data_IF_257038166658
#
_entry.id   IF_257038166658
#
_cell.length_a   1.000
_cell.length_b   1.000
_cell.length_c   1.000
_cell.angle_alpha   90.00
_cell.angle_beta   90.00
_cell.angle_gamma   90.00
#
_symmetry.space_group_name_H-M   'P 1'
#
loop_
_entity.id
_entity.type
_entity.pdbx_description
1 polymer ?
#
# COMPACT_ATOMS: atom_id res chain seq x y z
N UNK A 1 -16.32 18.45 -20.80
CA UNK A 1 -16.25 19.71 -21.24
C UNK A 1 -17.76 20.50 -21.41
N UNK A 2 -18.20 20.87 -19.89
CA UNK A 2 -19.07 21.89 -19.56
C UNK A 2 -18.46 22.89 -18.55
N UNK A 3 -17.67 23.56 -18.90
CA UNK A 3 -16.97 24.14 -17.60
C UNK A 3 -16.96 25.82 -18.11
N UNK A 4 -17.17 25.82 -19.21
CA UNK A 4 -16.59 27.54 -20.14
C UNK A 4 -18.17 28.38 -20.14
N UNK A 5 -18.82 28.48 -19.59
CA UNK A 5 -19.84 29.45 -19.79
C UNK A 5 -19.97 30.39 -18.85
N UNK A 6 -19.12 30.81 -17.91
CA UNK A 6 -19.77 31.80 -16.73
C UNK A 6 -18.48 32.50 -16.28
N UNK A 7 -17.02 32.43 -16.87
CA UNK A 7 -16.23 33.66 -16.92
C UNK A 7 -16.22 34.75 -17.65
N UNK A 8 -16.83 34.79 -18.29
CA UNK A 8 -17.68 36.26 -19.38
C UNK A 8 -18.35 37.24 -18.47
N UNK A 9 -18.79 37.17 -17.65
CA UNK A 9 -20.13 37.48 -17.28
C UNK A 9 -19.97 38.09 -15.78
N UNK A 10 -19.29 38.11 -14.78
CA UNK A 10 -19.43 38.29 -13.44
C UNK A 10 -19.57 39.95 -13.84
N UNK A 11 -20.33 40.80 -13.71
CA UNK A 11 -20.88 42.10 -13.58
C UNK A 11 -21.25 42.05 -12.24
N UNK A 12 -19.81 42.90 -11.64
CA UNK A 12 -19.84 43.63 -10.12
C UNK A 12 -20.66 44.57 -10.03
N UNK A 13 -21.94 44.42 -9.81
CA UNK A 13 -22.56 45.92 -8.78
C UNK A 13 -22.12 46.09 -7.29
N UNK A 14 -21.27 46.84 -7.51
CA UNK A 14 -21.35 48.10 -5.99
C UNK A 14 -20.13 48.75 -6.11
N UNK A 15 -20.21 49.92 -5.78
CA UNK A 15 -18.92 51.02 -5.40
C UNK A 15 -19.01 52.17 -7.16
N UNK A 16 -19.40 53.67 -7.22
CA UNK A 16 -18.84 53.74 -8.25
C UNK A 16 -18.07 54.14 -8.93
N UNK A 17 -17.59 53.04 -9.80
CA UNK A 17 -16.55 53.00 -10.30
C UNK A 17 -16.79 54.07 -11.93
N UNK A 18 -15.44 55.18 -11.75
CA UNK A 18 -15.96 55.85 -13.05
C UNK A 18 -15.57 55.21 -14.38
N UNK A 19 -16.59 55.43 -14.85
CA UNK A 19 -16.80 54.87 -16.24
C UNK A 19 -15.71 54.84 -16.93
N UNK A 20 -15.11 53.53 -17.45
CA UNK A 20 -13.90 53.01 -18.12
C UNK A 20 -13.93 53.96 -18.94
N UNK A 21 -13.16 55.00 -19.74
CA UNK A 21 -13.04 54.91 -21.19
C UNK A 21 -11.34 54.84 -22.07
N UNK A 22 -12.13 54.53 -23.07
CA UNK A 22 -10.26 54.62 -24.12
C UNK A 22 -9.80 56.05 -24.09
N UNK A 23 -8.63 56.35 -24.19
CA UNK A 23 -7.80 57.51 -24.16
C UNK A 23 -7.90 58.16 -25.19
N UNK A 24 -7.88 57.50 -26.54
CA UNK A 24 -8.36 57.68 -27.84
C UNK A 24 -8.61 56.72 -29.09
N UNK A 25 -8.95 56.82 -30.00
CA UNK A 25 -9.25 56.19 -31.17
C UNK A 25 -8.47 55.06 -31.55
N UNK A 26 -7.10 54.84 -31.35
CA UNK A 26 -6.35 54.41 -31.32
C UNK A 26 -6.38 53.41 -30.48
N UNK A 27 -6.44 53.15 -29.03
CA UNK A 27 -6.42 52.60 -27.83
C UNK A 27 -8.14 51.96 -28.47
N UNK A 28 -9.20 52.44 -28.70
CA UNK A 28 -10.42 51.53 -28.79
C UNK A 28 -9.93 50.53 -30.33
N UNK A 29 -9.24 50.80 -31.58
CA UNK A 29 -8.83 50.17 -32.38
C UNK A 29 -8.25 49.23 -31.74
N UNK A 30 -7.15 49.13 -30.82
CA UNK A 30 -6.42 47.86 -30.93
C UNK A 30 -7.58 46.73 -29.51
N UNK A 31 -7.80 47.71 -28.76
CA UNK A 31 -8.26 46.78 -28.13
C UNK A 31 -9.92 46.25 -28.55
N UNK A 32 -10.23 46.52 -29.28
CA UNK A 32 -11.23 46.14 -30.36
C UNK A 32 -11.34 44.80 -31.17
N UNK A 33 -9.72 45.29 -31.69
CA UNK A 33 -9.01 44.21 -32.03
C UNK A 33 -8.64 43.43 -31.54
N UNK A 34 -8.15 43.24 -30.54
CA UNK A 34 -7.47 42.16 -29.30
C UNK A 34 -8.85 41.40 -28.82
N UNK A 35 -10.19 41.89 -28.51
CA UNK A 35 -11.10 41.45 -28.10
C UNK A 35 -11.67 40.61 -29.62
N UNK A 36 -11.98 40.54 -30.66
CA UNK A 36 -12.19 39.83 -31.57
C UNK A 36 -11.26 39.13 -32.02
N UNK A 37 -10.07 39.10 -31.67
CA UNK A 37 -9.21 38.25 -32.57
C UNK A 37 -9.48 37.12 -31.76
N UNK A 38 -9.33 35.74 -32.47
CA UNK A 38 -9.64 34.53 -32.09
C UNK A 38 -8.49 33.54 -32.32
N UNK A 39 -7.41 33.65 -32.77
CA UNK A 39 -6.15 32.94 -32.86
C UNK A 39 -5.02 33.42 -31.70
N UNK A 40 -4.63 32.39 -30.47
CA UNK A 40 -4.48 32.95 -29.20
C UNK A 40 -3.08 33.88 -29.76
N UNK A 41 -2.58 33.20 -30.70
CA UNK A 41 -0.69 33.60 -30.69
C UNK A 41 -1.20 35.10 -30.91
N UNK A 42 -1.92 35.33 -31.75
CA UNK A 42 -2.23 36.98 -32.70
C UNK A 42 -2.91 37.85 -31.79
N UNK A 43 -3.99 37.45 -30.70
CA UNK A 43 -4.36 38.00 -29.95
C UNK A 43 -3.66 38.25 -28.81
N UNK A 44 -2.36 37.81 -28.71
CA UNK A 44 -1.80 37.53 -27.16
C UNK A 44 -0.62 38.89 -27.43
N UNK A 45 0.09 38.87 -29.11
CA UNK A 45 0.58 40.45 -29.61
C UNK A 45 -0.36 41.33 -29.42
N UNK A 46 -1.59 41.52 -29.84
CA UNK A 46 -2.17 42.89 -29.82
C UNK A 46 -2.65 43.26 -27.79
N UNK A 47 -2.56 42.31 -27.03
CA UNK A 47 -2.87 42.45 -25.89
C UNK A 47 -1.34 43.11 -25.26
N UNK A 48 -0.48 42.92 -25.68
CA UNK A 48 1.13 43.50 -25.61
C UNK A 48 0.98 44.87 -26.04
N UNK A 49 0.61 44.89 -27.27
CA UNK A 49 0.73 45.93 -28.25
C UNK A 49 0.23 47.04 -27.60
N UNK A 50 -1.26 46.94 -27.23
CA UNK A 50 -1.79 47.57 -26.03
C UNK A 50 -1.16 48.21 -24.67
N UNK A 51 -0.73 47.52 -24.45
CA UNK A 51 -0.04 47.56 -22.78
C UNK A 51 1.12 48.39 -22.81
N UNK A 52 2.12 47.94 -24.34
CA UNK A 52 3.24 48.69 -24.75
C UNK A 52 2.45 50.32 -24.66
N UNK A 53 1.68 50.26 -25.41
CA UNK A 53 0.92 51.90 -25.58
C UNK A 53 0.32 52.01 -25.23
N UNK A 54 -0.37 52.07 -24.10
CA UNK A 54 -1.33 52.43 -23.33
C UNK A 54 -1.16 52.08 -22.06
N UNK A 55 -0.05 51.83 -20.96
CA UNK A 55 0.40 51.20 -20.06
C UNK A 55 -0.80 51.75 -19.01
N UNK A 56 -1.22 53.08 -18.68
CA UNK A 56 -2.22 53.90 -17.87
C UNK A 56 -3.29 53.66 -18.52
N UNK A 57 -4.08 52.88 -19.59
CA UNK A 57 -5.14 52.79 -20.02
C UNK A 57 -6.44 51.91 -18.07
N UNK A 58 -7.17 52.86 -18.36
CA UNK A 58 -8.17 52.48 -17.56
C UNK A 58 -8.74 51.20 -17.21
N UNK A 59 -8.22 50.16 -18.38
CA UNK A 59 -8.86 48.93 -18.47
C UNK A 59 -7.64 47.72 -18.24
N UNK A 60 -6.71 48.79 -17.69
CA UNK A 60 -5.32 47.88 -17.26
C UNK A 60 -5.56 46.52 -16.94
N UNK A 61 -6.19 46.76 -15.93
CA UNK A 61 -6.28 45.00 -15.24
C UNK A 61 -7.23 44.38 -15.97
N UNK A 62 -8.54 44.44 -17.24
CA UNK A 62 -9.11 43.74 -17.57
C UNK A 62 -8.00 43.12 -18.72
N UNK A 63 -7.35 44.13 -19.34
CA UNK A 63 -6.11 43.93 -20.58
C UNK A 63 -5.41 42.94 -19.37
N UNK A 64 -4.76 42.64 -18.56
CA UNK A 64 -4.11 42.16 -17.84
C UNK A 64 -4.73 40.75 -17.75
N UNK A 65 -5.78 40.39 -17.16
CA UNK A 65 -7.09 39.13 -17.04
C UNK A 65 -7.03 38.58 -18.61
N UNK A 66 -6.71 39.41 -19.44
CA UNK A 66 -6.89 38.73 -20.46
C UNK A 66 -5.16 37.92 -20.92
N UNK A 67 -4.89 38.82 -20.90
CA UNK A 67 -3.18 38.45 -20.89
C UNK A 67 -3.27 36.82 -20.05
N UNK A 68 -3.44 37.15 -19.25
CA UNK A 68 -3.17 35.57 -18.41
C UNK A 68 -3.89 34.30 -18.58
N UNK A 69 -5.75 34.85 -19.00
CA UNK A 69 -6.11 33.50 -19.61
C UNK A 69 -5.84 33.50 -21.15
N UNK A 70 -4.73 34.35 -21.82
CA UNK A 70 -4.70 33.93 -23.14
C UNK A 70 -3.79 33.30 -22.89
N UNK A 71 -2.35 33.25 -22.60
CA UNK A 71 -1.39 32.61 -22.13
C UNK A 71 -1.45 31.12 -21.55
N UNK A 72 -2.43 31.27 -20.76
CA UNK A 72 -3.13 29.87 -20.02
C UNK A 72 -3.37 29.05 -20.37
N UNK A 73 -5.32 29.40 -21.50
CA UNK A 73 -6.12 28.59 -21.92
C UNK A 73 -5.46 28.46 -23.32
N UNK A 74 -5.11 29.26 -24.16
CA UNK A 74 -5.42 29.44 -25.38
C UNK A 74 -3.75 29.40 -26.13
N UNK A 75 -2.47 29.99 -25.48
CA UNK A 75 -1.03 29.80 -26.13
C UNK A 75 -0.81 28.18 -25.29
N UNK A 76 -1.45 28.47 -24.15
CA UNK A 76 -1.07 27.45 -22.97
C UNK A 76 1.02 27.30 -22.91
N UNK A 77 0.90 28.32 -23.04
CA UNK A 77 2.48 28.73 -22.36
C UNK A 77 2.78 28.97 -20.39
N UNK A 78 2.76 28.19 -20.11
CA UNK A 78 2.44 27.91 -18.19
C UNK A 78 3.84 29.15 -17.23
N UNK A 79 4.69 29.21 -18.36
CA UNK A 79 5.28 30.34 -17.53
C UNK A 79 5.10 31.99 -17.57
N UNK A 80 4.45 31.87 -19.14
CA UNK A 80 4.53 33.43 -19.74
C UNK A 80 2.58 33.52 -18.89
N UNK A 81 2.31 32.19 -18.67
CA UNK A 81 0.60 32.64 -17.88
C UNK A 81 0.91 32.47 -16.29
N UNK A 82 2.12 31.85 -16.15
CA UNK A 82 2.37 32.47 -14.55
C UNK A 82 2.33 33.84 -13.90
N UNK A 83 3.68 34.10 -15.24
CA UNK A 83 4.28 35.94 -14.84
C UNK A 83 2.88 36.61 -15.22
N UNK A 84 1.77 36.36 -16.23
CA UNK A 84 0.87 37.71 -16.31
C UNK A 84 0.47 37.42 -14.98
N UNK A 85 0.12 36.37 -14.54
CA UNK A 85 -1.26 35.89 -12.93
C UNK A 85 -0.22 36.26 -12.06
N UNK A 86 0.38 36.45 -11.32
CA UNK A 86 1.76 37.12 -10.87
C UNK A 86 1.15 38.58 -10.81
N UNK A 87 1.46 38.77 -11.85
CA UNK A 87 1.37 41.11 -12.23
C UNK A 87 -0.27 40.86 -12.15
N UNK A 88 -1.12 40.23 -12.76
CA UNK A 88 -2.70 40.50 -12.00
C UNK A 88 -2.75 40.35 -10.60
N UNK A 89 -2.41 39.72 -10.09
CA UNK A 89 -2.48 39.12 -8.40
C UNK A 89 -1.66 40.88 -7.67
N UNK A 90 -0.89 41.07 -8.52
CA UNK A 90 0.09 42.23 -7.96
C UNK A 90 -1.15 43.35 -7.94
N UNK A 91 -1.42 43.70 -9.48
CA UNK A 91 -2.56 45.05 -9.38
C UNK A 91 -4.07 44.87 -8.53
N UNK A 92 -4.79 43.27 -8.26
CA UNK A 92 -5.46 43.34 -7.42
C UNK A 92 -5.23 41.57 -7.11
N UNK A 93 -5.15 41.45 -5.27
CA UNK A 93 -4.65 40.40 -4.74
C UNK A 93 -5.91 39.87 -4.92
N UNK A 94 -6.85 39.56 -4.38
CA UNK A 94 -8.40 39.06 -4.96
C UNK A 94 -8.87 38.82 -6.12
N UNK A 95 -8.09 38.89 -7.22
CA UNK A 95 -8.33 38.82 -8.17
C UNK A 95 -8.41 37.09 -8.74
N UNK A 96 -9.84 36.62 -9.22
CA UNK A 96 -10.19 35.19 -8.52
C UNK A 96 -9.36 34.79 -10.14
N UNK A 97 -9.45 34.93 -11.24
CA UNK A 97 -8.57 34.40 -12.26
C UNK A 97 -6.84 33.91 -12.15
N UNK A 98 -6.37 35.05 -11.59
CA UNK A 98 -4.84 35.30 -11.51
C UNK A 98 -4.74 34.19 -10.20
N UNK A 99 -5.79 34.30 -9.01
CA UNK A 99 -5.28 33.09 -8.20
C UNK A 99 -5.87 31.37 -8.36
N UNK A 100 -6.89 31.80 -9.28
CA UNK A 100 -7.14 30.47 -9.56
C UNK A 100 -6.00 29.56 -10.83
N UNK A 101 -5.12 30.89 -11.53
CA UNK A 101 -4.23 30.12 -12.52
C UNK A 101 -3.39 30.08 -11.97
N UNK A 102 -2.44 30.51 -11.15
CA UNK A 102 -1.40 30.41 -10.44
C UNK A 102 -1.62 29.16 -9.10
N UNK A 103 -2.52 28.68 -9.14
CA UNK A 103 -2.61 27.70 -8.40
C UNK A 103 -3.11 26.49 -9.07
N UNK A 104 -3.74 26.83 -10.24
CA UNK A 104 -3.56 25.46 -11.32
C UNK A 104 -2.19 25.35 -12.04
N UNK A 105 -1.50 26.11 -12.14
CA UNK A 105 -0.17 26.01 -12.38
C UNK A 105 1.02 24.86 -11.64
N UNK A 106 0.95 25.07 -10.73
CA UNK A 106 1.73 24.47 -9.86
C UNK A 106 1.66 23.50 -9.97
N UNK A 107 1.12 22.22 -10.33
CA UNK A 107 1.26 21.04 -10.59
C UNK A 107 1.18 20.57 -11.93
N UNK A 108 0.72 21.55 -13.06
CA UNK A 108 0.72 20.90 -14.13
C UNK A 108 2.19 21.59 -15.05
N UNK A 109 3.01 22.48 -14.81
CA UNK A 109 4.07 22.62 -14.73
C UNK A 109 5.08 22.03 -14.32
N UNK A 110 5.08 21.03 -13.69
CA UNK A 110 6.12 19.84 -12.93
C UNK A 110 7.27 20.51 -12.62
N UNK A 111 6.89 22.64 -12.19
CA UNK A 111 8.27 22.73 -11.11
C UNK A 111 7.64 22.87 -9.66
N UNK A 112 8.86 22.49 -9.11
CA UNK A 112 8.68 22.21 -7.51
C UNK A 112 9.86 23.66 -7.01
N UNK A 113 10.67 24.37 -7.62
CA UNK A 113 11.42 25.38 -7.03
C UNK A 113 10.15 25.80 -6.03
N UNK A 114 11.27 26.89 -4.64
CA UNK A 114 10.40 26.97 -3.67
C UNK A 114 9.66 28.50 -4.01
N UNK A 115 10.39 29.13 -4.96
CA UNK A 115 9.23 30.22 -5.00
C UNK A 115 8.10 30.14 -5.69
N UNK A 116 8.18 28.72 -6.66
CA UNK A 116 6.69 28.32 -7.49
C UNK A 116 5.93 27.97 -6.18
N UNK A 117 6.69 27.05 -5.50
CA UNK A 117 5.75 26.89 -4.36
C UNK A 117 5.21 27.57 -3.66
N UNK A 118 6.17 28.63 -3.07
CA UNK A 118 5.64 29.17 -1.93
C UNK A 118 4.39 30.20 -2.82
N UNK A 119 4.60 30.83 -3.73
CA UNK A 119 3.56 31.50 -4.49
C UNK A 119 2.24 30.99 -5.14
N UNK A 120 2.10 29.41 -5.46
CA UNK A 120 1.28 28.66 -5.80
C UNK A 120 0.85 28.15 -4.49
N UNK A 121 1.40 28.42 -2.65
CA UNK A 121 0.31 27.94 -1.90
C UNK A 121 -0.45 29.45 -1.62
N UNK A 122 0.51 30.50 -1.62
CA UNK A 122 0.12 31.75 -1.08
C UNK A 122 -1.37 31.85 -2.09
N UNK A 123 -1.36 31.68 -3.08
CA UNK A 123 -2.44 32.25 -3.78
C UNK A 123 -3.44 30.76 -4.02
N UNK A 124 -3.25 29.67 -4.07
CA UNK A 124 -4.14 28.70 -3.13
C UNK A 124 -4.82 29.27 -1.84
N UNK A 125 -4.12 29.78 -0.57
CA UNK A 125 -5.10 30.17 0.33
C UNK A 125 -5.29 31.14 0.42
N UNK A 126 -4.96 32.25 -0.86
CA UNK A 126 -5.88 33.09 -1.06
C UNK A 126 -7.13 32.81 -1.62
N UNK A 127 -7.25 31.69 -2.63
CA UNK A 127 -8.32 31.31 -3.29
C UNK A 127 -9.67 30.77 -2.31
N UNK A 128 -8.75 29.95 -1.43
CA UNK A 128 -10.12 29.49 -0.44
C UNK A 128 -10.72 30.39 0.36
N UNK A 129 -9.94 31.41 0.68
CA UNK A 129 -10.27 32.68 1.41
C UNK A 129 -11.44 33.35 0.74
N UNK A 130 -11.30 33.31 -0.68
CA UNK A 130 -11.96 34.60 -1.10
C UNK A 130 -13.17 34.19 -1.85
N UNK A 131 -13.67 32.44 -1.59
CA UNK A 131 -14.10 31.71 -2.16
C UNK A 131 -15.90 32.17 -1.43
N UNK A 132 -15.83 32.27 -0.21
CA UNK A 132 -17.27 32.84 -0.19
C UNK A 132 -17.96 34.52 -0.41
N UNK A 133 -16.70 35.11 -0.97
CA UNK A 133 -17.11 36.51 -1.17
C UNK A 133 -17.46 35.96 -2.68
N UNK A 134 -16.51 35.21 -3.79
CA UNK A 134 -17.20 34.86 -4.98
C UNK A 134 -18.11 34.61 -5.33
N UNK A 135 -18.63 33.49 -4.35
CA UNK A 135 -19.65 32.75 -4.77
C UNK A 135 -21.06 32.85 -3.45
N UNK A 136 -21.11 34.42 -2.98
CA UNK A 136 -21.81 34.47 -2.37
C UNK A 136 -23.42 34.62 -2.93
N UNK A 137 -24.42 33.97 -1.96
CA UNK A 137 -25.90 34.07 -2.72
C UNK A 137 -26.11 35.16 -3.23
N UNK A 138 -25.90 36.69 -3.33
CA UNK A 138 -25.97 37.83 -4.13
C UNK A 138 -25.53 37.60 -5.60
N UNK A 139 -24.22 37.19 -5.60
CA UNK A 139 -23.85 37.05 -6.95
C UNK A 139 -24.06 35.53 -7.76
N UNK A 140 -24.83 34.44 -7.36
CA UNK A 140 -25.80 33.88 -8.16
C UNK A 140 -26.15 34.19 -9.54
N UNK A 141 -26.16 33.87 -10.85
CA UNK A 141 -26.86 34.25 -11.85
C UNK A 141 -28.23 33.88 -11.67
N UNK A 142 -29.28 34.51 -12.10
CA UNK A 142 -30.75 34.34 -12.20
C UNK A 142 -30.83 32.96 -12.81
N UNK A 143 -30.10 32.65 -13.56
CA UNK A 143 -30.64 31.16 -14.18
C UNK A 143 -30.14 30.23 -13.57
N UNK A 144 -28.98 30.09 -12.73
CA UNK A 144 -28.43 28.96 -11.88
C UNK A 144 -29.56 28.57 -11.03
N UNK A 145 -29.18 27.46 -10.37
CA UNK A 145 -29.66 26.26 -9.51
C UNK A 145 -28.69 26.70 -8.14
N UNK A 146 -29.53 26.52 -7.09
CA UNK A 146 -28.61 26.48 -5.90
C UNK A 146 -27.30 25.61 -6.07
N UNK A 147 -28.24 24.28 -6.33
CA UNK A 147 -27.13 23.42 -6.70
C UNK A 147 -26.13 23.34 -7.48
N UNK A 148 -26.29 24.01 -8.77
CA UNK A 148 -25.08 24.76 -9.95
C UNK A 148 -23.87 25.57 -8.92
N UNK A 149 -24.57 26.20 -8.24
CA UNK A 149 -24.02 27.26 -7.72
C UNK A 149 -23.12 26.52 -6.64
N UNK A 150 -23.13 25.88 -5.86
CA UNK A 150 -22.62 24.77 -4.74
C UNK A 150 -21.41 24.20 -5.67
N UNK A 151 -21.99 23.40 -6.54
CA UNK A 151 -20.98 22.81 -7.95
C UNK A 151 -19.83 23.51 -8.54
N UNK A 152 -20.24 24.64 -8.85
CA UNK A 152 -18.83 25.40 -9.35
C UNK A 152 -18.36 26.11 -7.98
N UNK A 153 -18.74 26.69 -7.11
CA UNK A 153 -17.85 26.67 -5.98
C UNK A 153 -17.07 25.56 -5.69
N UNK A 154 -17.03 24.10 -5.92
CA UNK A 154 -16.52 22.83 -5.33
C UNK A 154 -14.99 22.54 -6.19
N UNK A 155 -14.86 23.10 -7.51
CA UNK A 155 -14.10 22.95 -8.52
C UNK A 155 -12.72 23.94 -7.49
N UNK A 156 -13.32 25.26 -7.77
CA UNK A 156 -11.82 26.45 -7.01
C UNK A 156 -11.27 25.68 -5.77
N UNK A 157 -12.46 25.35 -4.80
CA UNK A 157 -12.08 25.04 -3.18
C UNK A 157 -11.38 23.44 -3.40
N UNK A 158 -11.72 22.79 -3.93
CA UNK A 158 -10.69 21.38 -4.15
C UNK A 158 -9.81 21.34 -4.92
N UNK A 159 -9.38 21.92 -6.06
CA UNK A 159 -8.37 22.80 -6.63
C UNK A 159 -7.23 23.46 -5.58
N UNK A 160 -7.86 24.38 -4.68
CA UNK A 160 -7.03 24.99 -4.03
C UNK A 160 -6.13 23.86 -2.97
N UNK A 161 -7.23 23.09 -2.19
CA UNK A 161 -7.05 22.32 -1.26
C UNK A 161 -6.11 21.02 -1.72
N UNK A 162 -6.11 20.21 -2.88
CA UNK A 162 -5.73 19.52 -3.54
C UNK A 162 -3.91 20.11 -3.80
N UNK A 163 -4.36 21.10 -4.38
CA UNK A 163 -3.08 21.82 -4.53
C UNK A 163 -1.64 22.64 -3.22
N UNK A 164 -2.66 22.41 -2.35
CA UNK A 164 -1.51 22.68 -0.84
C UNK A 164 -1.36 21.55 -0.28
N UNK A 165 -2.02 20.42 -0.67
CA UNK A 165 -1.45 19.01 -0.22
C UNK A 165 -0.35 18.96 -0.58
N UNK A 166 -0.40 18.30 -2.48
CA UNK A 166 0.65 18.15 -2.99
C UNK A 166 1.80 19.18 -2.82
N UNK A 167 1.72 20.88 -2.36
CA UNK A 167 2.84 21.16 -1.93
C UNK A 167 3.73 20.68 -0.74
N UNK A 168 2.68 20.19 0.22
CA UNK A 168 2.99 20.01 1.56
C UNK A 168 3.65 18.60 0.93
N UNK A 169 3.29 17.63 0.99
CA UNK A 169 4.08 16.55 0.47
C UNK A 169 5.03 16.70 -0.38
N UNK A 170 5.61 17.78 -0.94
CA UNK A 170 6.84 17.74 -2.16
C UNK A 170 7.43 18.39 -1.17
N UNK A 171 6.88 19.47 -0.06
CA UNK A 171 7.92 20.25 0.99
C UNK A 171 8.13 18.88 2.39
N UNK A 172 7.94 17.41 1.89
CA UNK A 172 8.10 16.55 3.28
C UNK A 172 7.53 17.20 4.64
N UNK A 173 6.23 17.85 4.47
CA UNK A 173 5.57 18.03 5.72
C UNK A 173 4.24 17.63 5.53
N UNK A 174 4.81 15.91 5.79
CA UNK A 174 4.06 14.47 5.81
C UNK A 174 2.56 15.00 6.80
N UNK A 175 2.97 14.95 7.80
CA UNK A 175 1.89 15.56 8.96
C UNK A 175 1.07 16.57 8.77
N UNK A 176 1.30 17.92 8.16
CA UNK A 176 -0.01 18.55 7.45
C UNK A 176 -0.38 18.01 5.60
N UNK A 177 0.25 17.75 4.73
CA UNK A 177 -0.47 16.74 4.22
C UNK A 177 -0.95 15.61 4.30
N UNK A 178 -1.13 15.08 5.08
CA UNK A 178 -2.17 14.09 5.42
C UNK A 178 -3.45 14.99 6.13
N UNK A 179 -3.52 16.06 6.78
CA UNK A 179 -4.36 16.50 7.36
C UNK A 179 -5.09 17.22 6.10
N UNK A 180 -4.47 17.80 5.50
CA UNK A 180 -4.88 18.55 3.82
C UNK A 180 -5.72 17.61 2.92
N UNK A 181 -4.92 16.36 2.36
CA UNK A 181 -5.67 15.36 1.79
C UNK A 181 -6.66 14.69 2.45
N UNK A 182 -6.35 14.40 4.06
CA UNK A 182 -7.82 14.10 4.43
C UNK A 182 -9.27 15.16 4.65
N UNK A 183 -8.70 16.33 4.78
CA UNK A 183 -9.65 17.27 4.50
C UNK A 183 -10.44 17.34 2.79
N UNK A 184 -9.42 17.02 2.04
CA UNK A 184 -9.99 16.84 0.62
C UNK A 184 -10.71 16.06 0.37
N UNK A 185 -10.25 14.52 0.95
CA UNK A 185 -11.13 13.33 0.68
C UNK A 185 -12.87 13.21 1.21
N UNK A 186 -12.95 14.10 2.60
CA UNK A 186 -13.89 14.18 3.14
C UNK A 186 -14.87 15.54 2.18
N UNK A 187 -14.51 15.75 1.14
CA UNK A 187 -15.41 16.69 0.20
C UNK A 187 -15.29 16.19 -1.07
N UNK A 188 -14.13 15.30 -1.46
CA UNK A 188 -14.26 14.91 -2.80
C UNK A 188 -13.90 13.07 -2.65
N UNK A 189 -14.88 12.30 -2.14
CA UNK A 189 -14.27 11.55 -1.59
C UNK A 189 -13.87 10.20 -2.76
N UNK A 190 -14.12 10.50 -3.83
CA UNK A 190 -14.29 9.90 -4.78
C UNK A 190 -12.96 10.12 -5.84
N UNK A 191 -11.55 10.40 -5.31
CA UNK A 191 -10.25 10.72 -5.71
C UNK A 191 -9.01 9.84 -5.89
N UNK A 192 -8.96 9.06 -6.34
CA UNK A 192 -7.85 7.72 -6.15
C UNK A 192 -6.71 7.92 -5.99
N UNK A 193 -6.00 9.53 -6.82
CA UNK A 193 -4.89 10.38 -6.65
C UNK A 193 -4.51 10.53 -5.54
N UNK A 194 -5.34 11.44 -4.80
CA UNK A 194 -5.30 11.62 -3.41
C UNK A 194 -5.46 10.74 -2.40
N UNK A 195 -6.21 9.75 -2.48
CA UNK A 195 -5.97 8.76 -1.66
C UNK A 195 -4.93 7.86 -1.41
N UNK A 196 -3.71 8.20 -2.85
CA UNK A 196 -2.28 7.59 -3.30
C UNK A 196 -1.73 8.61 -2.52
N UNK A 197 -2.06 9.60 -2.99
CA UNK A 197 -1.09 10.76 -1.50
C UNK A 197 -1.36 10.59 -0.54
N UNK A 198 -2.88 10.77 0.41
CA UNK A 198 -2.72 10.11 1.51
C UNK A 198 -2.07 9.32 2.29
N UNK A 199 -1.99 8.11 1.08
CA UNK A 199 -1.38 6.61 1.64
C UNK A 199 0.25 7.05 1.31
N UNK A 200 0.80 7.65 0.88
CA UNK A 200 2.08 8.40 0.73
C UNK A 200 2.46 8.97 1.88
N UNK A 201 2.15 10.04 2.37
CA UNK A 201 2.32 11.39 3.31
C UNK A 201 2.45 9.93 4.71
N UNK A 202 1.50 9.38 4.61
CA UNK A 202 0.69 8.35 6.11
C UNK A 202 1.88 7.33 6.38
N UNK A 203 2.62 6.93 5.05
CA UNK A 203 3.67 5.93 5.17
C UNK A 203 5.51 6.35 5.52
N UNK A 204 5.36 7.96 5.03
CA UNK A 204 6.24 8.41 4.88
C UNK A 204 6.45 9.11 6.60
N UNK A 205 5.23 9.42 7.21
CA UNK A 205 5.72 9.09 8.42
C UNK A 205 5.99 8.44 9.66
N UNK A 206 6.57 7.20 8.77
CA UNK A 206 7.18 6.10 9.67
C UNK A 206 6.42 5.90 10.77
N UNK A 207 5.13 6.48 11.52
CA UNK A 207 4.57 5.70 12.63
C UNK A 207 3.90 4.51 12.55
N UNK A 208 3.59 3.77 13.56
CA UNK A 208 2.96 2.70 13.29
C UNK A 208 1.75 2.65 13.21
N UNK A 209 1.17 3.39 13.93
CA UNK A 209 -0.23 3.78 13.27
C UNK A 209 -0.98 4.41 12.18
N UNK A 210 0.20 4.58 11.72
CA UNK A 210 -0.79 4.99 10.08
C UNK A 210 -0.43 4.21 9.22
N UNK A 211 0.35 2.42 9.32
CA UNK A 211 0.23 1.73 8.41
C UNK A 211 -1.00 1.04 7.97
N UNK A 212 -1.66 1.07 9.03
CA UNK A 212 -3.18 0.20 8.16
C UNK A 212 -4.15 1.74 7.60
N UNK A 213 -4.53 2.53 8.05
CA UNK A 213 -4.48 3.46 7.51
C UNK A 213 -3.90 3.87 6.13
N UNK A 214 -2.93 3.67 6.27
CA UNK A 214 -2.35 3.75 5.17
C UNK A 214 -2.37 2.57 3.92
N UNK A 215 -2.15 1.13 4.45
CA UNK A 215 -2.92 0.25 3.70
C UNK A 215 -4.20 0.32 3.14
N UNK A 216 -5.36 1.11 3.69
CA UNK A 216 -6.63 1.36 3.33
C UNK A 216 -6.54 2.15 1.89
N UNK A 217 -5.94 3.26 2.52
CA UNK A 217 -5.87 4.42 0.98
C UNK A 217 -5.14 3.81 -0.49
N UNK A 218 -3.93 3.00 0.49
CA UNK A 218 -3.47 2.36 -1.40
C UNK A 218 -4.30 1.26 -1.67
N UNK A 219 -5.18 0.34 -0.93
CA UNK A 219 -6.66 -0.40 -1.33
C UNK A 219 -7.45 0.62 -2.52
N UNK A 220 -8.18 1.29 -2.03
CA UNK A 220 -8.83 2.50 -2.70
C UNK A 220 -8.11 2.70 -4.07
N UNK A 221 -6.67 3.78 -3.98
CA UNK A 221 -6.27 3.91 -5.02
C UNK A 221 -6.04 2.95 -6.29
N UNK A 222 -5.49 1.91 -5.39
CA UNK A 222 -5.18 0.32 -6.40
C UNK A 222 -6.21 -0.13 -7.23
N UNK A 223 -7.45 -0.01 -6.90
CA UNK A 223 -8.66 -0.85 -7.53
C UNK A 223 -10.05 0.49 -8.25
N UNK A 224 -9.85 1.69 -6.85
CA UNK A 224 -11.04 2.54 -7.97
C UNK A 224 -11.05 2.71 -9.11
N UNK A 225 -11.95 2.31 -9.64
CA UNK A 225 -11.59 2.60 -11.22
C UNK A 225 -12.93 3.57 -11.74
N UNK A 226 -13.35 4.49 -10.87
CA UNK A 226 -14.06 5.94 -11.02
C UNK A 226 -13.60 7.13 -11.83
N UNK A 227 -14.12 8.24 -11.60
CA UNK A 227 -13.45 9.98 -11.89
C UNK A 227 -12.47 10.56 -11.19
N UNK A 228 -11.61 10.72 -11.67
CA UNK A 228 -9.95 11.13 -11.06
C UNK A 228 -9.10 9.47 -10.26
N UNK A 229 -9.95 8.53 -10.76
CA UNK A 229 -8.47 7.20 -11.23
C UNK A 229 -7.67 7.62 -11.45
N UNK A 230 -6.33 6.74 -10.67
CA UNK A 230 -5.05 6.54 -11.01
C UNK A 230 -5.44 6.06 -12.66
N UNK A 231 -4.44 5.92 -13.64
CA UNK A 231 -4.29 5.33 -15.44
C UNK A 231 -3.92 3.85 -14.73
N UNK A 232 -4.47 3.30 -15.86
CA UNK A 232 -4.38 1.56 -15.28
C UNK A 232 -3.52 0.83 -14.69
N UNK A 233 -2.51 1.45 -15.51
CA UNK A 233 -1.28 0.67 -15.70
C UNK A 233 -0.20 1.11 -14.29
N UNK A 234 -0.59 2.27 -13.77
CA UNK A 234 -0.10 2.74 -12.30
C UNK A 234 -1.14 2.11 -11.37
N UNK A 235 -2.48 1.86 -11.83
CA UNK A 235 -3.22 0.91 -10.76
C UNK A 235 -2.89 -0.14 -10.58
N UNK A 236 -1.99 -1.08 -11.84
CA UNK A 236 -1.96 -2.23 -11.88
C UNK A 236 -0.45 -2.66 -11.14
N UNK A 237 0.35 -1.41 -10.97
CA UNK A 237 1.39 -1.55 -10.44
C UNK A 237 1.16 -1.19 -8.59
N UNK A 238 0.20 -0.59 -8.53
CA UNK A 238 -0.18 0.14 -6.71
C UNK A 238 -0.86 -1.31 -6.36
N UNK A 239 -1.47 -2.17 -7.18
CA UNK A 239 -1.69 -3.03 -6.90
C UNK A 239 -1.27 -4.25 -6.21
N UNK A 240 0.16 -4.53 -7.17
CA UNK A 240 1.42 -5.61 -6.59
C UNK A 240 1.84 -4.40 -5.43
N UNK A 241 1.85 -3.66 -5.28
CA UNK A 241 2.66 -2.43 -4.21
C UNK A 241 1.76 -2.79 -3.04
N UNK A 242 0.48 -2.87 -2.97
CA UNK A 242 -0.55 -3.12 -2.02
C UNK A 242 -0.22 -4.33 -1.42
N UNK A 243 -0.54 -5.63 -2.35
CA UNK A 243 -0.21 -6.61 -1.70
C UNK A 243 0.91 -7.27 -1.22
N UNK A 244 1.88 -6.46 -1.73
CA UNK A 244 3.41 -6.80 -1.40
C UNK A 244 3.41 -6.28 0.28
N UNK A 245 2.95 -5.08 0.07
CA UNK A 245 3.34 -4.33 1.18
C UNK A 245 2.02 -4.76 2.63
N UNK A 246 0.93 -5.20 2.14
CA UNK A 246 0.05 -5.70 3.28
C UNK A 246 0.77 -6.97 3.67
N UNK A 247 1.40 -8.26 2.55
CA UNK A 247 1.73 -9.34 3.06
C UNK A 247 3.25 -9.04 4.39
N UNK A 248 3.97 -7.93 3.62
CA UNK A 248 5.01 -7.93 4.74
C UNK A 248 4.58 -6.94 6.13
N UNK A 249 3.66 -6.75 6.19
CA UNK A 249 2.39 -6.07 7.76
C UNK A 249 1.82 -7.38 8.47
N UNK A 250 0.86 -8.19 7.79
CA UNK A 250 0.01 -9.00 8.13
C UNK A 250 0.89 -10.43 8.37
N UNK A 251 1.77 -10.45 7.30
CA UNK A 251 2.49 -11.93 7.42
C UNK A 251 1.56 -13.34 6.54
N UNK A 252 0.61 -12.73 5.33
CA UNK A 252 -0.16 -13.40 4.58
C UNK A 252 -1.23 -12.28 4.01
N UNK A 253 -2.06 -12.75 3.07
CA UNK A 253 -3.23 -12.42 1.94
C UNK A 253 -4.39 -12.24 2.63
N UNK A 254 -4.46 -13.44 3.39
CA UNK A 254 -6.05 -13.62 4.11
C UNK A 254 -6.39 -12.34 4.76
N UNK A 255 -7.77 -11.63 4.74
CA UNK A 255 -8.31 -10.36 4.94
C UNK A 255 -8.49 -9.13 3.92
N UNK A 256 -7.18 -9.19 3.14
CA UNK A 256 -6.75 -8.41 2.13
C UNK A 256 -7.69 -8.26 0.93
N UNK A 257 -8.59 -9.32 0.54
CA UNK A 257 -10.09 -9.13 -0.62
C UNK A 257 -11.42 -8.35 0.25
N UNK A 258 -11.44 -8.50 1.61
CA UNK A 258 -12.42 -7.63 2.41
C UNK A 258 -11.89 -6.02 2.65
N UNK A 259 -10.45 -5.87 3.07
CA UNK A 259 -9.97 -4.69 3.05
C UNK A 259 -10.03 -3.75 1.55
N UNK A 260 -9.68 -4.58 0.14
CA UNK A 260 -9.92 -3.63 -0.82
C UNK A 260 -11.44 -3.83 -0.95
N UNK A 261 -12.58 -4.59 -0.99
CA UNK A 261 -14.15 -4.32 -0.66
C UNK A 261 -14.40 -3.08 0.05
N UNK A 262 -14.04 -3.06 1.55
CA UNK A 262 -14.09 -1.83 2.10
C UNK A 262 -13.56 -0.63 1.51
N UNK A 263 -12.40 -0.70 1.21
CA UNK A 263 -11.72 0.50 0.92
C UNK A 263 -12.51 1.16 -0.73
N UNK A 264 -13.07 0.56 -1.32
CA UNK A 264 -13.81 0.78 -2.53
C UNK A 264 -15.10 1.51 -1.76
N UNK A 265 -15.91 0.98 -0.88
CA UNK A 265 -17.14 1.41 -0.51
C UNK A 265 -17.01 2.67 0.31
N UNK A 266 -15.92 2.52 1.20
CA UNK A 266 -15.86 3.67 2.45
C UNK A 266 -14.45 4.91 1.91
N UNK A 267 -14.41 5.79 1.70
CA UNK A 267 -13.22 6.56 2.25
C UNK A 267 -12.07 6.65 2.83
N UNK A 268 -12.41 6.46 4.30
CA UNK A 268 -11.50 6.24 5.54
C UNK A 268 -12.16 5.06 6.23
N UNK A 269 -10.67 4.27 6.60
CA UNK A 269 -10.82 2.96 7.52
C UNK A 269 -12.13 3.09 8.62
N UNK A 270 -13.33 1.71 9.02
CA UNK A 270 -13.35 2.02 10.26
C UNK A 270 -12.61 2.24 11.42
N UNK A 271 -12.61 3.48 12.72
CA UNK A 271 -11.84 3.53 13.62
C UNK A 271 -11.49 2.42 14.27
N UNK A 272 -11.98 0.70 14.48
CA UNK A 272 -12.05 -0.20 15.09
C UNK A 272 -11.14 -1.26 14.14
N UNK A 273 -10.81 -0.58 12.67
CA UNK A 273 -10.37 -1.63 12.17
C UNK A 273 -8.82 -2.26 12.79
N UNK A 274 -8.66 -3.29 12.84
CA UNK A 274 -7.51 -3.70 13.38
C UNK A 274 -7.38 -5.35 12.36
N UNK A 275 -6.22 -4.73 11.96
CA UNK A 275 -5.04 -6.25 11.20
C UNK A 275 -3.91 -6.48 11.89
N UNK A 276 -4.10 -7.85 12.25
CA UNK A 276 -3.45 -8.62 12.90
C UNK A 276 -1.68 -8.48 12.39
N UNK A 277 -0.60 -7.81 12.81
CA UNK A 277 0.69 -8.33 12.71
C UNK A 277 1.47 -9.62 11.84
N UNK A 278 2.41 -9.55 11.34
CA UNK A 278 2.92 -10.99 10.80
C UNK A 278 3.51 -11.11 12.38
N UNK A 279 3.85 -10.19 13.05
CA UNK A 279 4.45 -10.44 14.47
C UNK A 279 3.48 -11.34 15.70
N UNK A 280 2.31 -10.31 15.55
CA UNK A 280 1.15 -10.83 16.26
C UNK A 280 0.22 -12.57 16.01
N UNK A 281 0.61 -12.44 14.74
CA UNK A 281 0.04 -13.70 13.87
C UNK A 281 1.30 -14.88 14.51
N UNK A 282 2.78 -14.42 14.41
CA UNK A 282 3.07 -15.41 14.92
C UNK A 282 3.43 -15.90 16.41
N UNK A 283 3.18 -14.69 17.29
CA UNK A 283 3.16 -15.23 18.73
C UNK A 283 1.76 -16.15 18.58
N UNK A 284 0.73 -15.66 18.02
CA UNK A 284 -0.70 -16.62 17.79
C UNK A 284 -0.86 -17.94 17.68
N UNK A 285 0.39 -18.07 16.82
CA UNK A 285 0.75 -19.30 16.06
C UNK A 285 1.55 -20.04 16.66
N UNK A 286 2.47 -19.66 17.50
CA UNK A 286 3.12 -20.59 18.39
C UNK A 286 2.57 -20.48 19.31
N UNK A 287 1.66 -19.93 20.36
CA UNK A 287 0.79 -20.11 21.58
C UNK A 287 0.24 -21.55 21.07
N UNK A 288 -0.59 -21.07 19.64
CA UNK A 288 -1.17 -22.27 19.27
C UNK A 288 -1.06 -23.34 19.35
N UNK A 289 0.60 -23.36 18.85
CA UNK A 289 1.18 -24.89 18.83
C UNK A 289 1.83 -25.03 19.91
N UNK A 290 2.32 -24.77 21.01
CA UNK A 290 2.25 -24.60 22.57
C UNK A 290 1.31 -25.80 23.00
N UNK A 291 0.08 -25.11 22.62
CA UNK A 291 -1.54 -25.76 23.40
C UNK A 291 -1.42 -26.86 22.68
N UNK A 292 -1.60 -26.94 21.42
CA UNK A 292 -1.97 -28.20 20.22
C UNK A 292 -0.74 -29.39 20.51
N UNK A 293 0.17 -28.58 20.44
CA UNK A 293 1.47 -29.90 20.35
C UNK A 293 2.57 -28.79 21.16
N UNK A 294 2.52 -29.37 22.53
CA UNK A 294 4.04 -28.76 23.14
C UNK A 294 5.06 -29.32 22.69
N UNK A 295 5.38 -30.67 22.69
CA UNK A 295 6.35 -31.21 22.46
C UNK A 295 7.13 -31.01 20.88
N UNK A 296 6.40 -30.57 19.65
CA UNK A 296 6.24 -30.49 18.36
C UNK A 296 7.20 -28.30 18.61
N UNK A 297 6.29 -28.50 19.92
CA UNK A 297 6.94 -26.70 20.04
C UNK A 297 8.41 -26.55 20.73
N UNK A 298 8.22 -27.61 21.52
CA UNK A 298 10.13 -27.73 21.97
C UNK A 298 10.94 -28.41 21.42
N UNK A 299 10.66 -29.22 20.40
CA UNK A 299 11.55 -29.55 19.38
C UNK A 299 11.51 -28.37 18.46
N UNK A 300 11.23 -27.53 18.47
CA UNK A 300 11.18 -26.81 17.14
C UNK A 300 12.24 -25.47 17.47
N UNK A 301 12.27 -25.43 19.45
CA UNK A 301 13.30 -24.15 19.99
C UNK A 301 14.06 -25.03 19.86
N UNK A 302 14.17 -26.39 20.17
CA UNK A 302 15.81 -26.78 20.11
C UNK A 302 16.41 -27.17 18.90
N UNK A 303 15.59 -27.04 17.54
CA UNK A 303 16.18 -27.47 16.40
C UNK A 303 16.34 -25.74 15.91
N UNK A 304 15.64 -24.48 15.99
CA UNK A 304 16.33 -23.58 15.55
C UNK A 304 17.15 -22.83 16.41
N UNK A 305 17.63 -22.85 17.59
CA UNK A 305 19.02 -23.21 18.36
C UNK A 305 20.44 -23.63 18.08
N UNK A 306 19.73 -24.76 17.27
CA UNK A 306 21.08 -25.67 16.81
C UNK A 306 20.94 -25.25 15.90
N UNK A 307 20.14 -24.34 14.81
CA UNK A 307 20.79 -24.09 13.50
C UNK A 307 21.13 -22.61 13.71
N UNK A 308 21.49 -22.21 14.58
CA UNK A 308 22.38 -20.62 14.71
C UNK A 308 23.94 -20.97 14.63
N UNK A 309 24.33 -20.00 14.21
CA UNK A 309 26.03 -19.89 14.36
C UNK A 309 26.61 -20.72 16.15
N UNK A 310 26.11 -20.79 16.93
CA UNK A 310 26.46 -21.15 18.01
C UNK A 310 25.92 -22.29 18.54
N UNK A 311 25.08 -23.36 17.45
CA UNK A 311 24.58 -24.06 17.70
C UNK A 311 25.51 -25.75 18.12
N UNK A 312 26.72 -25.55 17.29
CA UNK A 312 27.75 -26.39 17.79
C UNK A 312 28.00 -25.91 19.25
N UNK A 313 27.83 -25.44 20.02
CA UNK A 313 28.08 -25.16 21.34
C UNK A 313 27.32 -25.49 21.99
N UNK A 314 26.19 -24.75 21.80
CA UNK A 314 24.59 -25.10 22.47
C UNK A 314 24.45 -27.10 22.64
N UNK A 315 25.08 -27.40 21.48
CA UNK A 315 24.81 -29.06 20.58
C UNK A 315 25.94 -29.56 22.61
N UNK A 316 27.17 -28.80 22.36
CA UNK A 316 28.43 -29.82 23.22
C UNK A 316 27.95 -29.33 24.53
N UNK A 317 27.60 -28.16 25.00
CA UNK A 317 27.42 -27.99 26.11
C UNK A 317 26.66 -28.07 26.80
N UNK A 318 25.11 -28.32 26.29
CA UNK A 318 23.70 -28.56 26.76
C UNK A 318 23.25 -29.91 26.53
N UNK A 319 23.12 -30.42 25.00
CA UNK A 319 22.39 -31.33 24.86
C UNK A 319 22.94 -32.83 24.37
N UNK A 320 24.70 -32.98 24.35
CA UNK A 320 25.67 -33.85 24.25
C UNK A 320 25.67 -34.69 25.32
N UNK A 321 25.17 -35.90 25.51
CA UNK A 321 25.25 -36.68 27.00
C UNK A 321 23.89 -36.53 27.46
N UNK A 322 22.77 -35.06 26.82
CA UNK A 322 21.79 -35.35 27.95
C UNK A 322 20.58 -36.00 27.33
N UNK A 323 20.05 -36.75 28.00
CA UNK A 323 18.59 -37.58 28.07
C UNK A 323 17.63 -36.75 26.70
N UNK A 324 17.26 -36.75 26.16
CA UNK A 324 15.83 -35.96 25.63
C UNK A 324 14.56 -36.46 25.87
N UNK A 325 13.58 -35.12 25.98
CA UNK A 325 12.09 -35.24 26.71
C UNK A 325 11.77 -36.56 25.65
N UNK A 326 10.44 -36.86 26.06
CA UNK A 326 9.40 -37.25 25.24
C UNK A 326 9.22 -36.44 23.87
N UNK A 327 9.10 -37.22 22.57
CA UNK A 327 9.11 -36.35 21.46
C UNK A 327 7.47 -37.85 20.30
N UNK A 328 7.42 -37.11 19.80
CA UNK A 328 6.47 -37.96 18.63
C UNK A 328 7.30 -37.39 17.36
N UNK A 329 6.75 -37.82 16.42
CA UNK A 329 6.82 -37.92 14.87
C UNK A 329 6.78 -39.38 13.96
N UNK A 330 6.99 -38.90 12.90
CA UNK A 330 7.52 -39.91 11.83
C UNK A 330 8.54 -40.43 11.13
N UNK A 331 8.68 -41.86 10.90
CA UNK A 331 9.71 -42.76 10.35
C UNK A 331 9.67 -42.20 9.46
N UNK A 332 10.66 -41.18 8.63
CA UNK A 332 10.89 -41.17 7.11
C UNK A 332 11.78 -42.07 6.40
N UNK A 333 13.03 -42.83 7.01
CA UNK A 333 13.58 -44.07 6.54
C UNK A 333 14.15 -44.58 7.55
N UNK A 334 14.65 -46.00 7.34
CA UNK A 334 15.03 -47.28 8.42
C UNK A 334 15.99 -47.81 7.49
N UNK A 335 16.76 -48.52 8.29
CA UNK A 335 18.74 -48.81 8.30
C UNK A 335 18.71 -49.41 9.11
N UNK A 336 19.36 -51.04 8.60
CA UNK A 336 18.75 -51.69 7.22
C UNK A 336 17.21 -51.83 7.21
N UNK A 337 16.53 -52.08 5.67
CA UNK A 337 15.33 -51.91 5.68
C UNK A 337 14.66 -52.98 6.15
N UNK A 338 14.78 -54.00 6.43
CA UNK A 338 14.20 -55.28 7.13
C UNK A 338 14.47 -55.99 7.97
N UNK A 339 15.51 -55.69 9.24
CA UNK A 339 15.57 -55.44 10.51
C UNK A 339 16.67 -53.99 11.00
N UNK A 340 15.95 -52.96 10.68
CA UNK A 340 16.50 -51.85 11.53
C UNK A 340 17.14 -51.82 12.28
N UNK A 341 18.34 -50.84 12.60
CA UNK A 341 18.76 -50.93 13.89
C UNK A 341 18.82 -49.36 13.59
N UNK A 342 18.81 -48.52 12.71
CA UNK A 342 18.93 -47.17 12.69
C UNK A 342 17.68 -46.37 12.14
N UNK A 343 16.73 -45.76 13.17
CA UNK A 343 15.28 -45.04 12.60
C UNK A 343 15.88 -43.79 12.23
N UNK A 344 15.09 -42.78 11.12
CA UNK A 344 15.18 -41.36 10.88
C UNK A 344 13.65 -41.16 11.15
N UNK A 345 13.41 -39.96 11.72
CA UNK A 345 12.25 -39.31 11.80
C UNK A 345 11.95 -37.89 11.83
N UNK A 346 11.24 -37.47 11.64
CA UNK A 346 10.51 -36.43 11.04
C UNK A 346 9.49 -35.94 12.37
N UNK A 347 10.13 -34.97 13.43
CA UNK A 347 9.06 -34.22 14.07
C UNK A 347 8.27 -33.11 13.51
N UNK A 348 8.57 -32.08 13.08
CA UNK A 348 8.41 -31.29 12.14
C UNK A 348 7.26 -31.76 10.79
N UNK A 349 7.57 -32.49 10.24
CA UNK A 349 7.04 -33.38 9.29
C UNK A 349 7.34 -33.08 7.54
N UNK A 350 8.77 -32.06 7.79
CA UNK A 350 9.01 -31.61 6.53
C UNK A 350 10.33 -31.61 5.73
N UNK A 351 11.94 -32.66 6.98
CA UNK A 351 12.70 -33.03 6.78
C UNK A 351 12.71 -34.57 7.78
N UNK A 352 13.92 -34.76 7.20
CA UNK A 352 15.02 -35.42 8.14
C UNK A 352 15.30 -34.94 9.16
N UNK A 353 15.04 -35.03 10.65
CA UNK A 353 15.50 -34.58 11.46
C UNK A 353 16.26 -35.08 12.60
N UNK A 354 15.77 -36.48 13.42
CA UNK A 354 16.63 -37.60 14.23
C UNK A 354 16.77 -38.38 13.72
N UNK A 355 18.28 -39.07 13.69
CA UNK A 355 18.32 -40.11 13.67
C UNK A 355 18.55 -40.68 14.95
N UNK A 356 17.68 -42.03 15.35
CA UNK A 356 17.59 -42.64 16.11
C UNK A 356 18.42 -44.10 16.38
N UNK A 357 19.80 -44.19 17.10
CA UNK A 357 20.90 -45.17 16.80
C UNK A 357 19.92 -46.58 17.80
N UNK A 358 19.85 -47.32 17.66
CA UNK A 358 18.60 -48.31 18.76
C UNK A 358 20.11 -49.57 19.05
N UNK A 359 19.61 -49.36 20.59
CA UNK A 359 20.49 -50.25 21.33
C UNK A 359 20.36 -52.11 20.93
N UNK A 360 19.24 -52.06 20.30
CA UNK A 360 18.94 -53.69 19.28
C UNK A 360 18.25 -53.68 18.20
N UNK A 361 18.32 -54.35 17.01
CA UNK A 361 17.26 -54.30 16.38
C UNK A 361 16.13 -54.77 16.08
N UNK A 362 15.41 -54.04 15.28
CA UNK A 362 13.73 -54.24 15.26
C UNK A 362 13.67 -55.43 14.30
N UNK A 363 12.89 -56.00 14.43
CA UNK A 363 12.48 -57.54 14.11
C UNK A 363 12.07 -57.50 12.51
N UNK A 364 11.55 -56.34 12.29
CA UNK A 364 10.83 -56.47 11.00
C UNK A 364 10.89 -54.85 10.60
N UNK A 365 10.49 -54.61 9.11
CA UNK A 365 10.55 -54.18 8.58
C UNK A 365 9.54 -52.85 9.22
N UNK A 366 9.63 -51.36 8.71
CA UNK A 366 8.89 -50.44 9.35
C UNK A 366 8.89 -49.35 8.02
N UNK A 367 7.36 -49.18 7.95
CA UNK A 367 7.26 -48.60 6.72
C UNK A 367 8.02 -46.70 6.77
N UNK A 368 8.36 -45.85 5.83
CA UNK A 368 7.81 -44.95 6.05
C UNK A 368 6.68 -44.34 6.09
N UNK A 369 6.35 -43.08 7.25
CA UNK A 369 4.92 -42.28 7.42
C UNK A 369 4.90 -43.18 9.15
N UNK A 370 5.23 -44.16 10.04
CA UNK A 370 4.52 -44.96 10.64
C UNK A 370 4.71 -43.71 11.79
N UNK A 371 4.03 -43.60 12.90
CA UNK A 371 4.25 -42.82 14.15
C UNK A 371 4.56 -43.31 15.17
N UNK A 372 5.66 -42.86 15.50
CA UNK A 372 6.32 -43.47 16.88
C UNK A 372 6.08 -41.97 18.01
N UNK A 373 6.62 -42.68 19.29
CA UNK A 373 6.66 -41.97 20.30
C UNK A 373 8.06 -42.37 20.94
N UNK A 374 8.97 -41.67 21.43
CA UNK A 374 10.03 -41.88 21.74
C UNK A 374 10.68 -40.95 23.01
N UNK A 375 11.42 -41.34 24.02
CA UNK A 375 12.11 -40.44 25.20
C UNK A 375 12.78 -41.47 25.85
N UNK A 376 13.48 -40.42 26.62
CA UNK A 376 15.43 -40.72 27.27
C UNK A 376 16.52 -41.12 26.08
N UNK A 377 16.01 -41.36 24.92
CA UNK A 377 17.12 -41.15 24.11
C UNK A 377 18.61 -40.11 24.41
N UNK A 378 19.73 -40.43 24.38
CA UNK A 378 21.10 -39.55 24.56
C UNK A 378 21.50 -38.93 23.65
N UNK A 379 21.30 -37.99 23.44
CA UNK A 379 22.21 -37.24 22.10
C UNK A 379 23.62 -37.56 22.10
N UNK A 380 23.92 -37.54 21.04
CA UNK A 380 25.37 -38.35 20.57
C UNK A 380 26.05 -37.29 19.69
N UNK A 381 25.39 -37.28 18.53
CA UNK A 381 25.66 -35.93 17.10
C UNK A 381 24.97 -35.38 17.14
N UNK A 382 25.65 -34.03 16.06
CA UNK A 382 24.47 -32.94 15.78
C UNK A 382 25.56 -32.60 14.11
N UNK A 383 24.53 -32.77 13.12
CA UNK A 383 25.43 -31.96 11.96
C UNK A 383 24.37 -30.76 11.98
N UNK A 384 24.90 -29.93 10.95
CA UNK A 384 24.18 -28.50 11.07
C UNK A 384 23.38 -28.43 9.61
N UNK A 385 24.05 -29.17 8.97
CA UNK A 385 24.17 -28.83 7.13
C UNK A 385 24.70 -30.75 6.49
N UNK A 386 23.36 -31.66 5.80
CA UNK A 386 22.29 -31.62 5.80
C UNK A 386 22.16 -31.79 7.82
N UNK A 387 21.01 -30.86 8.01
CA UNK A 387 20.62 -30.86 9.52
C UNK A 387 20.48 -32.57 10.34
N UNK A 388 20.85 -33.42 10.97
CA UNK A 388 20.41 -34.19 11.95
C UNK A 388 20.94 -34.37 12.98
N UNK A 389 20.16 -34.61 14.16
CA UNK A 389 20.29 -35.03 16.08
C UNK A 389 20.72 -36.45 15.58
N UNK A 390 21.74 -37.19 16.02
CA UNK A 390 21.58 -38.88 16.19
C UNK A 390 21.70 -38.89 17.65
N UNK A 391 20.82 -39.88 17.99
CA UNK A 391 20.31 -39.95 19.34
C UNK A 391 20.56 -41.94 19.49
N UNK A 392 20.98 -42.16 20.58
CA UNK A 392 21.19 -43.50 20.84
C UNK A 392 20.07 -43.50 21.92
N UNK A 393 19.28 -44.38 21.47
CA UNK A 393 17.67 -44.51 21.81
C UNK A 393 17.34 -46.16 22.11
N UNK A 394 16.77 -46.58 23.51
CA UNK A 394 16.96 -47.57 23.63
C UNK A 394 15.38 -48.24 23.17
N UNK A 395 15.33 -49.23 22.47
CA UNK A 395 13.82 -49.43 21.51
C UNK A 395 12.75 -50.05 22.35
N UNK A 396 13.04 -50.11 23.56
CA UNK A 396 11.92 -50.33 24.23
C UNK A 396 11.10 -49.08 25.22
N UNK A 397 11.95 -48.38 24.84
CA UNK A 397 11.44 -46.44 25.15
C UNK A 397 10.81 -45.86 24.20
N UNK A 398 10.75 -46.79 22.60
CA UNK A 398 10.04 -46.26 21.30
C UNK A 398 8.42 -46.95 21.35
N UNK A 399 7.32 -46.13 21.15
CA UNK A 399 6.17 -46.98 21.07
C UNK A 399 5.46 -46.64 19.87
N UNK A 400 4.80 -47.15 19.32
CA UNK A 400 4.22 -47.37 17.79
C UNK A 400 5.03 -48.06 16.93
N UNK A 401 6.30 -48.46 16.90
CA UNK A 401 6.60 -49.74 16.33
C UNK A 401 5.66 -50.71 16.33
N UNK A 402 5.75 -51.56 14.85
CA UNK A 402 5.00 -52.86 14.52
C UNK A 402 5.54 -53.50 15.27
N UNK A 403 4.39 -54.25 15.87
CA UNK A 403 4.45 -56.06 16.61
C UNK A 403 5.57 -57.01 15.66
N UNK A 404 6.18 -57.84 16.34
CA UNK A 404 6.90 -58.76 15.53
C UNK A 404 5.62 -59.74 15.53
N UNK A 405 5.93 -60.34 13.69
CA UNK A 405 4.81 -61.54 13.53
C UNK A 405 5.34 -62.69 14.55
N UNK A 406 4.01 -62.97 14.27
CA UNK A 406 3.53 -64.35 15.43
C UNK A 406 4.69 -65.32 15.20
N UNK A 407 5.64 -66.03 15.74
CA UNK A 407 6.16 -67.34 15.24
C UNK A 407 4.96 -67.99 14.70
N UNK A 408 5.82 -68.09 13.64
CA UNK A 408 5.41 -69.56 12.23
C UNK A 408 5.04 -70.74 13.19
N UNK A 409 3.98 -71.36 13.24
CA UNK A 409 3.93 -72.86 13.81
C UNK A 409 4.33 -73.72 12.71
N UNK A 410 5.64 -74.31 13.26
CA UNK A 410 6.19 -75.18 13.36
C UNK A 410 5.72 -76.52 12.41
N UNK A 411 5.90 -76.67 11.19
CA UNK A 411 5.51 -77.72 10.12
C UNK A 411 6.02 -79.08 10.86
N UNK A 412 5.20 -79.62 11.59
CA UNK A 412 4.85 -80.98 12.26
C UNK A 412 5.72 -81.95 11.43
N UNK A 413 6.90 -82.72 11.73
CA UNK A 413 7.63 -83.58 10.90
C UNK A 413 6.57 -84.68 10.86
N UNK A 414 6.89 -85.02 9.47
CA UNK A 414 5.91 -86.28 8.66
C UNK A 414 6.20 -87.81 9.67
N UNK A 415 5.26 -87.91 9.87
CA UNK A 415 5.18 -89.42 10.21
C UNK A 415 5.39 -90.31 8.87
N UNK A 416 6.27 -91.30 9.25
CA UNK A 416 6.58 -92.52 8.84
C UNK A 416 5.43 -93.32 8.69
N UNK A 417 5.17 -93.66 7.29
CA UNK A 417 4.28 -94.73 7.20
C UNK A 417 5.14 -95.94 6.60
N UNK A 418 5.68 -96.88 7.35
CA UNK A 418 5.57 -98.60 7.09
C UNK A 418 4.41 -98.90 6.26
N UNK A 419 5.09 -99.87 5.36
CA UNK A 419 4.30 -100.46 4.54
C UNK A 419 4.12 -102.04 4.73
N UNK A 420 2.48 -102.23 4.43
CA UNK A 420 2.46 -103.86 4.06
C UNK A 420 1.02 -103.58 3.44
N UNK A 421 0.82 -104.31 2.34
CA UNK A 421 1.06 -106.20 2.20
C UNK A 421 0.08 -106.69 1.47
N UNK A 422 -0.13 -106.76 0.06
CA UNK A 422 -0.65 -107.64 -0.90
C UNK A 422 -1.99 -108.48 -0.54
N UNK A 423 -3.07 -108.66 -1.24
CA UNK A 423 -4.30 -110.01 -1.93
C UNK A 423 -5.38 -109.29 -1.87
N UNK A 424 -5.78 -109.79 -2.68
CA UNK A 424 -5.80 -110.52 -3.75
C UNK A 424 -6.72 -109.99 -4.87
#
# INVERSE_FOLDING_TARGET
MATVLLWGSLHVVLAQQKEKKVKDQGEYDIFTAAVKEADPNKKIQLLLQWKEKYPDSDYKLDRQQLIATTYFQGVRDADKAWAASQELVGMDPKNFAGLFFLTSLVMSSGKTDPERLDGGEKAARSLLANLDEVFAPSKKPAQATDEQWKKERLGPETLAIKTIGWIQMTRKEFDKGEETFTQFLKIEPNDGQVSYWLATVMLQQKKREKQIPALWHLARAAHYGGANALPEQARKQLQAFLEKTYVNYHGGKDGLPEMIAGALKDPFPPADLKIESAQERAIREEEELKAKDPQKAMWLGVKKTLLTPEGAEYFNGTLKGSALPKFKGKITSSTPPARPKELVVSITGDQDEIKLRLDAAHTTKIEPGTEVEFEGGVAAEFTSDPFMLVVDQEKAKITGLPAPPPPARGAAKGGVKKGAGKKK
#
